data_IF_532668846020
#
_entry.id   IF_532668846020
#
_cell.length_a   1.000
_cell.length_b   1.000
_cell.length_c   1.000
_cell.angle_alpha   90.00
_cell.angle_beta   90.00
_cell.angle_gamma   90.00
#
_symmetry.space_group_name_H-M   'P 1'
#
loop_
_entity.id
_entity.type
_entity.pdbx_description
1 polymer ?
#
# COMPACT_ATOMS: atom_id res chain seq x y z
N UNK A 1 -11.43 10.39 15.76
CA UNK A 1 -12.21 10.58 14.85
C UNK A 1 -12.36 10.43 13.28
N UNK A 2 -13.32 10.41 12.57
CA UNK A 2 -12.45 9.76 11.39
C UNK A 2 -12.37 11.06 10.12
N UNK A 3 -11.73 10.74 9.32
CA UNK A 3 -11.19 11.46 8.22
C UNK A 3 -12.56 12.59 7.99
N UNK A 4 -13.45 12.56 7.60
CA UNK A 4 -14.20 13.25 7.00
C UNK A 4 -14.55 14.34 8.50
N UNK A 5 -14.85 13.61 9.98
CA UNK A 5 -14.75 14.77 10.50
C UNK A 5 -13.84 16.03 11.11
N UNK A 6 -12.23 15.15 10.76
CA UNK A 6 -11.35 15.84 10.44
C UNK A 6 -11.40 17.25 9.71
N UNK A 7 -12.00 17.15 8.15
CA UNK A 7 -12.23 17.61 7.32
C UNK A 7 -12.88 18.54 6.98
N UNK A 8 -13.87 18.87 8.70
CA UNK A 8 -14.92 19.74 8.50
C UNK A 8 -14.52 20.59 9.84
N UNK A 9 -13.11 20.53 10.50
CA UNK A 9 -12.89 21.43 11.64
C UNK A 9 -12.20 22.72 10.99
N UNK A 10 -12.60 23.61 11.54
CA UNK A 10 -12.56 24.72 11.62
C UNK A 10 -11.38 25.06 12.01
N UNK A 11 -11.27 24.50 13.20
CA UNK A 11 -9.66 24.59 13.84
C UNK A 11 -8.87 23.14 14.28
N UNK A 12 -7.82 23.11 13.74
CA UNK A 12 -7.18 21.96 14.59
C UNK A 12 -7.27 21.98 16.04
N UNK A 13 -6.72 20.47 16.29
CA UNK A 13 -6.40 20.23 18.04
C UNK A 13 -4.70 20.47 18.04
N UNK A 14 -4.27 21.22 18.92
CA UNK A 14 -2.98 21.28 19.14
C UNK A 14 -2.23 20.02 19.20
N UNK A 15 -2.49 19.04 19.65
CA UNK A 15 -2.03 17.54 19.75
C UNK A 15 -3.00 16.62 19.55
N UNK A 16 -2.29 15.93 17.86
CA UNK A 16 -3.49 15.43 17.24
C UNK A 16 -2.23 13.92 17.03
N UNK A 17 -3.04 12.78 16.90
CA UNK A 17 -2.43 11.36 16.19
C UNK A 17 -3.32 11.40 15.09
N UNK A 18 -2.23 10.80 13.75
CA UNK A 18 -2.87 10.56 12.87
C UNK A 18 -2.34 8.97 12.53
N UNK A 19 -3.29 8.22 12.50
CA UNK A 19 -2.70 6.78 12.09
C UNK A 19 -3.66 5.94 11.27
N UNK A 20 -3.58 4.72 10.41
CA UNK A 20 -4.19 3.67 9.49
C UNK A 20 -3.20 3.63 8.10
N UNK A 21 -4.15 4.21 7.17
CA UNK A 21 -3.93 4.08 5.74
C UNK A 21 -2.60 4.87 5.76
N UNK A 22 -1.65 4.35 5.01
CA UNK A 22 -0.29 4.91 4.73
C UNK A 22 -0.36 5.89 3.79
N UNK A 23 -1.39 5.89 2.81
CA UNK A 23 -1.15 7.28 1.72
C UNK A 23 -2.07 8.01 2.10
N UNK A 24 -3.22 7.93 3.16
CA UNK A 24 -3.74 9.63 3.61
C UNK A 24 -2.99 10.05 5.12
N UNK A 25 -1.85 9.09 5.64
CA UNK A 25 -0.79 9.79 6.61
C UNK A 25 0.01 10.70 5.68
N UNK A 26 0.43 10.43 4.50
CA UNK A 26 1.72 10.99 3.46
C UNK A 26 0.57 12.70 3.52
N UNK A 27 -1.37 12.38 2.55
CA UNK A 27 -1.50 13.05 2.15
C UNK A 27 -1.83 14.37 3.36
N UNK A 28 -1.92 13.90 4.64
CA UNK A 28 -2.77 14.92 5.59
C UNK A 28 -1.35 15.15 6.09
N UNK A 29 0.08 14.84 5.91
CA UNK A 29 1.30 15.22 6.55
C UNK A 29 1.14 16.62 5.39
N UNK A 30 1.11 16.69 4.02
CA UNK A 30 1.74 17.50 3.32
C UNK A 30 0.61 18.50 3.58
N UNK A 31 -0.70 18.19 3.37
CA UNK A 31 -2.03 19.49 3.96
C UNK A 31 -2.06 19.99 5.28
N UNK A 32 -1.48 19.66 6.22
CA UNK A 32 -0.71 20.44 7.74
C UNK A 32 0.49 21.11 7.14
N UNK A 33 1.61 20.55 6.63
CA UNK A 33 2.35 21.85 6.20
C UNK A 33 2.31 22.70 4.76
N UNK A 34 1.36 22.92 4.26
CA UNK A 34 0.76 23.48 3.28
C UNK A 34 -0.08 24.51 4.42
N UNK A 35 -1.14 24.16 5.45
CA UNK A 35 -2.06 25.08 6.30
C UNK A 35 -0.61 25.84 7.11
N UNK A 36 -0.03 25.12 7.63
CA UNK A 36 1.16 25.76 8.28
C UNK A 36 2.73 26.27 7.74
N UNK A 37 2.54 27.14 6.90
CA UNK A 37 3.63 27.13 5.44
C UNK A 37 4.51 28.09 6.16
N UNK A 38 3.81 29.29 6.76
CA UNK A 38 4.26 30.55 7.83
C UNK A 38 4.67 29.97 8.99
N UNK A 39 4.46 28.90 9.94
CA UNK A 39 4.82 28.32 11.01
C UNK A 39 6.17 27.97 11.18
N UNK A 40 6.96 28.03 12.43
CA UNK A 40 8.14 26.77 12.57
C UNK A 40 7.79 25.93 12.46
N UNK A 41 8.08 25.21 11.25
CA UNK A 41 7.79 23.84 11.11
C UNK A 41 9.27 22.49 11.71
N UNK A 42 9.13 22.17 12.94
CA UNK A 42 10.17 21.34 13.10
C UNK A 42 9.36 19.40 13.27
N UNK A 43 10.26 18.93 12.01
CA UNK A 43 10.04 17.21 11.70
C UNK A 43 10.89 16.63 12.28
N UNK A 44 10.45 15.47 13.01
CA UNK A 44 11.19 14.36 13.70
C UNK A 44 10.98 13.17 13.03
N UNK A 45 11.86 12.27 12.29
CA UNK A 45 11.83 10.81 11.96
C UNK A 45 11.78 9.86 12.42
N UNK A 46 11.41 8.89 12.42
CA UNK A 46 11.98 7.51 13.78
C UNK A 46 12.97 7.97 14.60
N UNK A 47 13.87 7.54 14.52
CA UNK A 47 15.17 7.31 15.82
C UNK A 47 15.21 8.63 15.94
N UNK A 48 14.81 9.88 15.28
CA UNK A 48 15.72 11.22 15.43
C UNK A 48 14.72 11.78 16.73
N UNK A 49 13.74 10.95 17.05
CA UNK A 49 13.01 11.52 18.06
C UNK A 49 14.05 12.07 19.18
N UNK A 50 14.01 13.49 19.49
CA UNK A 50 14.35 13.75 20.85
C UNK A 50 13.30 14.61 21.67
N UNK A 51 13.26 14.05 22.99
CA UNK A 51 12.30 15.01 24.08
C UNK A 51 12.58 15.82 24.34
N UNK A 52 13.55 16.57 24.72
CA UNK A 52 13.79 17.80 24.83
C UNK A 52 14.29 19.02 23.76
N UNK A 53 14.52 18.19 22.34
CA UNK A 53 14.88 19.25 21.38
C UNK A 53 13.19 19.14 20.97
N UNK A 54 12.35 18.61 21.46
CA UNK A 54 10.57 18.69 20.77
C UNK A 54 9.89 19.52 21.64
N UNK A 55 10.46 19.24 23.30
CA UNK A 55 9.97 19.97 24.14
C UNK A 55 10.11 21.77 23.91
N UNK A 56 11.57 21.97 23.47
CA UNK A 56 12.38 23.40 23.28
C UNK A 56 11.48 24.22 22.03
N UNK A 57 11.31 23.40 21.30
CA UNK A 57 10.66 23.77 19.62
C UNK A 57 9.23 24.23 20.14
N UNK A 58 8.53 23.65 20.75
CA UNK A 58 7.49 23.51 21.48
C UNK A 58 6.73 24.94 22.53
N UNK A 59 7.74 25.21 23.33
CA UNK A 59 8.36 26.25 23.95
C UNK A 59 8.83 27.54 23.80
N UNK A 60 9.21 27.52 22.89
CA UNK A 60 9.42 28.36 21.73
C UNK A 60 8.65 29.27 21.27
N UNK A 61 8.65 30.94 21.78
CA UNK A 61 7.39 31.96 21.19
C UNK A 61 8.36 32.34 20.09
N UNK A 62 8.11 32.11 19.08
CA UNK A 62 8.24 32.62 17.50
C UNK A 62 8.10 33.67 17.88
N UNK A 63 10.06 34.41 17.72
CA UNK A 63 10.17 35.71 17.35
C UNK A 63 9.38 36.66 16.02
N UNK A 64 9.04 35.99 15.43
CA UNK A 64 8.14 36.63 14.44
C UNK A 64 7.08 36.33 14.61
N UNK A 65 6.26 36.38 16.06
CA UNK A 65 4.76 35.92 15.96
C UNK A 65 4.17 34.66 15.05
N UNK A 66 5.07 33.33 14.33
CA UNK A 66 4.45 32.61 14.21
C UNK A 66 4.25 31.55 14.96
N UNK A 67 3.37 30.92 14.60
CA UNK A 67 2.84 29.12 15.40
C UNK A 67 4.05 28.49 15.70
N UNK A 68 4.46 27.68 16.33
CA UNK A 68 5.26 26.17 16.34
C UNK A 68 5.11 25.07 16.14
N UNK A 69 4.92 24.47 14.96
CA UNK A 69 4.51 23.14 14.81
C UNK A 69 5.64 22.33 15.10
N UNK A 70 5.17 21.14 15.72
CA UNK A 70 6.07 19.94 15.88
C UNK A 70 5.54 18.96 14.87
N UNK A 71 5.76 18.37 13.88
CA UNK A 71 5.68 17.09 12.92
C UNK A 71 6.25 15.68 13.59
N UNK A 72 5.80 14.55 14.20
CA UNK A 72 7.06 13.98 14.08
C UNK A 72 5.88 12.35 13.68
N UNK A 73 7.13 11.65 12.91
CA UNK A 73 6.70 10.40 12.07
C UNK A 73 7.30 9.14 12.99
N UNK A 74 6.61 8.24 13.60
CA UNK A 74 6.99 6.99 13.71
C UNK A 74 6.48 6.04 14.05
N UNK A 75 7.08 4.46 13.62
CA UNK A 75 6.11 3.57 13.57
C UNK A 75 6.22 2.69 15.06
N UNK A 76 6.74 3.42 16.09
CA UNK A 76 6.96 3.05 17.07
C UNK A 76 5.98 4.20 18.16
N UNK A 77 5.66 4.38 19.35
CA UNK A 77 5.59 5.55 20.11
C UNK A 77 6.58 5.44 21.38
N UNK A 78 7.48 6.81 21.04
CA UNK A 78 8.83 7.14 21.68
C UNK A 78 8.44 7.44 22.87
N UNK A 79 9.25 7.48 24.11
CA UNK A 79 9.43 7.57 25.46
C UNK A 79 8.57 9.56 25.63
N UNK A 80 8.08 9.69 26.69
CA UNK A 80 7.61 10.44 27.08
C UNK A 80 6.48 11.63 26.07
N UNK A 81 6.19 11.09 25.14
CA UNK A 81 5.01 11.48 23.81
C UNK A 81 4.00 11.94 24.58
N UNK A 82 3.70 11.97 25.32
CA UNK A 82 2.54 12.12 26.39
C UNK A 82 2.46 12.98 27.29
N UNK A 83 4.29 13.21 27.75
CA UNK A 83 4.31 14.74 28.68
C UNK A 83 4.61 15.70 27.36
N UNK A 84 4.34 16.08 26.50
CA UNK A 84 4.49 16.58 25.46
C UNK A 84 3.52 17.67 24.87
N UNK A 85 2.23 16.97 25.33
CA UNK A 85 0.89 17.25 25.59
C UNK A 85 0.68 18.78 26.49
N UNK A 86 1.76 19.20 27.37
CA UNK A 86 1.66 20.21 27.94
C UNK A 86 2.28 21.35 27.47
N UNK A 87 3.13 20.83 26.49
CA UNK A 87 3.70 22.22 25.68
C UNK A 87 3.27 22.38 24.49
N UNK A 88 1.42 22.08 24.34
CA UNK A 88 1.14 22.33 23.34
C UNK A 88 -0.37 23.01 23.37
N UNK A 89 0.16 24.36 24.16
CA UNK A 89 -1.19 25.72 24.42
C UNK A 89 -0.90 26.23 23.31
N UNK A 90 0.12 27.19 22.63
CA UNK A 90 0.19 27.72 21.71
C UNK A 90 1.09 27.23 20.93
N UNK A 91 0.94 25.87 20.56
CA UNK A 91 1.94 24.98 19.34
C UNK A 91 1.20 24.21 19.34
N UNK A 92 1.79 23.67 17.93
CA UNK A 92 0.58 21.93 17.49
C UNK A 92 1.79 20.68 17.24
N UNK A 93 1.12 20.30 17.99
CA UNK A 93 1.87 18.51 17.41
C UNK A 93 0.78 17.55 16.83
N UNK A 94 1.53 17.03 15.81
CA UNK A 94 1.13 16.61 14.62
C UNK A 94 1.58 15.12 14.89
N UNK A 95 1.04 14.03 15.57
CA UNK A 95 2.03 12.48 15.67
C UNK A 95 1.61 11.63 14.08
N UNK A 96 1.87 11.48 13.52
CA UNK A 96 1.77 10.27 11.90
C UNK A 96 2.62 9.11 12.64
N UNK A 97 1.78 8.24 12.75
CA UNK A 97 2.00 6.92 13.43
C UNK A 97 1.60 5.98 12.51
N UNK A 98 2.99 5.21 11.80
CA UNK A 98 2.51 3.96 10.95
C UNK A 98 2.69 2.57 11.43
N UNK A 99 2.44 3.01 12.97
CA UNK A 99 1.91 1.58 13.27
C UNK A 99 0.60 0.93 13.43
N UNK A 100 0.01 -0.76 13.58
CA UNK A 100 -0.99 -0.80 13.38
C UNK A 100 -2.06 -0.62 14.04
N UNK A 101 -1.70 -0.49 15.78
CA UNK A 101 -2.96 -0.61 16.63
C UNK A 101 -2.76 1.20 16.97
N UNK A 102 -4.56 2.02 17.22
CA UNK A 102 -4.16 3.01 17.75
C UNK A 102 -3.19 3.06 19.49
N UNK A 103 -2.35 3.80 19.57
CA UNK A 103 -1.91 4.39 21.25
C UNK A 103 -2.51 4.68 22.04
N UNK A 104 -3.11 4.23 22.95
CA UNK A 104 -3.87 4.81 24.14
C UNK A 104 -3.29 6.37 24.78
N UNK A 105 -1.84 6.86 24.09
CA UNK A 105 -1.69 8.03 25.02
C UNK A 105 -2.18 9.08 24.33
N UNK A 106 -3.11 9.10 23.37
CA UNK A 106 -3.30 10.08 22.81
C UNK A 106 -5.10 10.24 23.06
N UNK A 107 -5.86 9.12 23.55
CA UNK A 107 -7.12 9.79 24.04
C UNK A 107 -7.82 9.69 22.84
N UNK A 108 -8.61 10.28 23.18
CA UNK A 108 -9.71 11.30 21.91
C UNK A 108 -8.94 11.66 20.90
N UNK A 109 -7.99 12.44 20.98
CA UNK A 109 -6.97 13.23 20.02
C UNK A 109 -6.53 12.04 18.82
N UNK A 110 -6.91 11.92 18.06
CA UNK A 110 -6.91 11.09 17.05
C UNK A 110 -7.78 10.98 16.03
N UNK A 111 -6.83 11.20 14.52
CA UNK A 111 -7.77 10.69 13.19
C UNK A 111 -7.67 9.68 12.73
N UNK A 112 -8.54 8.36 12.49
CA UNK A 112 -8.32 7.22 12.00
C UNK A 112 -8.45 7.13 10.84
N UNK A 113 -7.44 7.07 9.76
CA UNK A 113 -7.97 6.74 8.15
C UNK A 113 -7.60 5.36 7.91
N UNK A 114 -8.91 5.52 6.89
CA UNK A 114 -9.16 3.95 6.30
C UNK A 114 -8.53 3.90 4.82
N UNK A 115 -8.77 2.63 4.53
CA UNK A 115 -8.53 2.73 3.22
C UNK A 115 -9.52 3.07 2.21
N UNK A 116 -8.97 4.22 0.93
CA UNK A 116 -9.77 5.00 0.44
C UNK A 116 -11.00 3.50 -0.97
N UNK A 117 -12.41 4.14 -0.02
CA UNK A 117 -13.13 3.38 -1.35
C UNK A 117 -12.87 4.07 -2.89
N UNK A 118 -13.87 3.59 -4.12
CA UNK A 118 -13.25 4.08 -4.77
C UNK A 118 -13.59 5.66 -5.38
N UNK A 119 -15.19 5.98 -4.63
CA UNK A 119 -15.55 7.43 -4.67
C UNK A 119 -14.07 8.09 -4.65
N UNK A 120 -13.29 8.31 -3.24
CA UNK A 120 -12.64 8.60 -2.39
C UNK A 120 -11.80 8.68 -3.53
N UNK A 121 -10.99 7.64 -3.95
CA UNK A 121 -10.00 7.55 -5.07
C UNK A 121 -9.85 8.30 -6.12
N UNK A 122 -11.41 8.91 -6.62
CA UNK A 122 -11.28 9.45 -7.94
C UNK A 122 -11.45 10.91 -7.19
N UNK A 123 -11.67 11.32 -6.42
CA UNK A 123 -11.96 12.50 -5.98
C UNK A 123 -10.55 13.12 -5.45
N UNK A 124 -10.18 12.31 -4.98
CA UNK A 124 -8.38 12.06 -5.32
C UNK A 124 -7.53 12.44 -6.28
N UNK A 125 -7.81 11.59 -7.45
CA UNK A 125 -7.63 12.22 -8.88
C UNK A 125 -7.94 13.45 -9.08
N UNK A 126 -8.92 13.75 -9.12
CA UNK A 126 -9.71 14.85 -9.39
C UNK A 126 -8.41 15.75 -8.82
N UNK A 127 -8.42 15.62 -7.65
CA UNK A 127 -7.40 16.98 -6.52
C UNK A 127 -5.75 17.26 -7.10
N UNK A 128 -5.39 16.25 -6.83
CA UNK A 128 -3.80 16.03 -8.15
C UNK A 128 -3.93 16.57 -9.29
N UNK A 129 -5.03 16.16 -10.64
CA UNK A 129 -5.08 16.78 -11.69
C UNK A 129 -5.18 18.17 -11.30
N UNK A 130 -5.94 18.71 -10.43
CA UNK A 130 -6.43 20.23 -10.50
C UNK A 130 -4.88 20.96 -10.64
N UNK A 131 -4.16 20.06 -8.99
CA UNK A 131 -2.98 20.90 -8.43
C UNK A 131 -1.64 21.13 -9.89
N UNK A 132 -2.00 19.81 -10.51
CA UNK A 132 -1.39 19.50 -11.98
C UNK A 132 -1.32 20.21 -13.29
N UNK A 133 -2.63 20.64 -12.85
CA UNK A 133 -3.39 21.96 -13.76
C UNK A 133 -3.62 20.59 -15.26
N UNK A 134 -4.14 19.38 -15.17
CA UNK A 134 -3.47 18.34 -16.17
C UNK A 134 -5.35 17.54 -16.38
N UNK A 135 -6.17 17.66 -17.31
CA UNK A 135 -7.04 17.19 -17.87
C UNK A 135 -7.35 15.89 -17.96
N UNK A 136 -8.27 14.86 -16.74
CA UNK A 136 -7.92 13.52 -16.91
C UNK A 136 -9.29 13.11 -17.11
N UNK A 137 -9.93 12.29 -18.32
CA UNK A 137 -10.97 11.80 -18.75
C UNK A 137 -11.62 11.13 -17.91
N UNK A 138 -13.23 11.10 -17.63
CA UNK A 138 -14.24 10.31 -16.78
C UNK A 138 -13.52 8.58 -16.55
N UNK A 139 -13.39 8.40 -17.54
CA UNK A 139 -13.35 6.62 -18.05
C UNK A 139 -11.45 6.92 -17.68
N UNK A 140 -10.14 7.11 -17.61
CA UNK A 140 -9.24 7.15 -17.22
C UNK A 140 -9.09 7.47 -15.83
N UNK A 141 -9.94 8.39 -15.22
CA UNK A 141 -9.83 8.47 -13.85
C UNK A 141 -10.66 7.16 -13.41
N UNK A 142 -11.38 6.44 -13.74
CA UNK A 142 -11.53 5.05 -13.19
C UNK A 142 -11.30 3.97 -13.13
N UNK A 143 -10.43 4.18 -14.40
CA UNK A 143 -9.49 3.02 -14.33
C UNK A 143 -8.54 3.19 -13.78
N UNK A 144 -7.76 4.16 -13.36
CA UNK A 144 -6.46 4.76 -12.50
C UNK A 144 -7.36 4.15 -11.04
N UNK A 145 -8.07 4.47 -10.70
CA UNK A 145 -8.78 4.05 -9.17
C UNK A 145 -8.76 2.74 -9.17
N UNK A 146 -9.26 2.21 -10.18
CA UNK A 146 -9.19 0.59 -9.72
C UNK A 146 -8.05 0.11 -9.64
N UNK A 147 -7.25 0.28 -11.00
CA UNK A 147 -5.82 -0.10 -11.60
C UNK A 147 -4.57 -0.31 -10.36
N UNK A 148 -4.78 0.85 -9.41
CA UNK A 148 -3.52 1.19 -8.86
C UNK A 148 -4.18 1.52 -7.49
N UNK A 149 -2.77 0.61 -6.80
CA UNK A 149 -2.52 1.48 -5.35
C UNK A 149 -2.72 3.03 -5.05
N UNK A 150 -4.27 3.21 -3.93
CA UNK A 150 -3.67 4.59 -3.48
C UNK A 150 -2.66 5.56 -3.42
N UNK A 151 -1.57 4.78 -2.78
CA UNK A 151 -0.19 5.33 -2.06
C UNK A 151 0.96 5.36 -3.89
N UNK A 152 0.01 5.39 -5.09
CA UNK A 152 1.01 5.34 -6.71
C UNK A 152 0.42 6.30 -7.07
N UNK A 153 -0.81 6.55 -6.74
CA UNK A 153 -1.96 7.51 -7.78
C UNK A 153 -1.29 8.94 -7.60
N UNK A 154 -0.58 9.38 -6.96
CA UNK A 154 -0.21 10.70 -6.95
C UNK A 154 0.98 10.53 -8.01
N UNK A 155 2.52 9.76 -8.14
CA UNK A 155 3.16 9.71 -8.89
C UNK A 155 2.78 9.08 -10.29
N UNK A 156 2.27 8.43 -10.54
CA UNK A 156 1.04 8.04 -11.79
C UNK A 156 0.67 9.28 -12.08
N UNK A 157 -0.07 10.04 -11.58
CA UNK A 157 -0.43 11.07 -12.11
C UNK A 157 0.76 12.35 -12.48
N UNK A 158 1.49 12.37 -11.53
CA UNK A 158 2.72 13.31 -11.67
C UNK A 158 3.44 12.46 -13.13
N UNK A 159 3.99 11.81 -13.81
CA UNK A 159 4.58 11.43 -14.43
C UNK A 159 3.43 11.32 -15.82
N UNK A 160 1.83 11.16 -15.60
CA UNK A 160 1.52 11.49 -16.45
C UNK A 160 1.40 13.35 -17.29
N UNK A 161 1.40 13.82 -16.31
CA UNK A 161 1.50 14.92 -16.39
C UNK A 161 2.38 15.74 -17.00
N UNK A 162 3.54 15.10 -16.99
CA UNK A 162 5.04 15.44 -17.73
C UNK A 162 4.17 14.99 -18.97
N UNK A 163 3.61 14.22 -19.74
CA UNK A 163 3.85 13.59 -21.16
C UNK A 163 2.52 14.33 -21.90
N UNK A 164 1.02 14.59 -21.19
CA UNK A 164 0.47 15.28 -21.70
C UNK A 164 -0.72 15.78 -20.71
N UNK A 165 -1.38 17.62 -21.12
CA UNK A 165 -1.58 18.17 -20.26
C UNK A 165 -3.45 17.89 -20.46
N UNK A 166 -3.71 16.50 -21.84
CA UNK A 166 -5.47 16.11 -21.86
C UNK A 166 -4.74 14.16 -21.62
N UNK A 167 -5.24 13.61 -20.87
CA UNK A 167 -4.75 11.99 -20.37
C UNK A 167 -6.30 11.73 -20.50
N UNK A 168 -6.14 11.07 -21.76
CA UNK A 168 -7.35 9.97 -21.86
C UNK A 168 -7.13 8.58 -21.21
N UNK A 169 -8.13 7.35 -21.28
CA UNK A 169 -7.88 5.82 -21.10
C UNK A 169 -6.57 4.91 -21.70
N UNK A 170 -6.37 5.58 -23.18
CA UNK A 170 -5.22 5.20 -23.33
C UNK A 170 -4.06 4.95 -22.84
N UNK A 171 -3.66 6.50 -22.76
CA UNK A 171 -2.48 7.04 -22.58
C UNK A 171 -2.56 6.56 -21.00
N UNK A 172 -3.43 6.31 -20.16
CA UNK A 172 -3.13 5.78 -19.25
C UNK A 172 -3.07 4.25 -19.08
N UNK A 173 -3.55 3.44 -20.32
CA UNK A 173 -3.29 2.05 -19.99
C UNK A 173 -1.69 1.92 -20.76
N UNK A 174 -1.27 2.66 -21.55
CA UNK A 174 0.10 3.14 -22.11
C UNK A 174 1.11 3.22 -21.13
N UNK A 175 1.03 4.00 -20.44
CA UNK A 175 2.13 4.89 -19.93
C UNK A 175 1.95 3.90 -18.52
N UNK A 176 0.84 4.19 -17.57
CA UNK A 176 0.83 4.06 -16.18
C UNK A 176 1.32 2.15 -15.73
N UNK A 177 1.83 2.33 -15.00
CA UNK A 177 2.42 0.87 -14.54
C UNK A 177 1.64 0.08 -13.61
N UNK A 178 0.39 -0.65 -14.22
CA UNK A 178 -0.70 -1.28 -13.38
C UNK A 178 -0.16 -1.85 -12.01
N UNK A 179 -0.55 -1.65 -11.07
CA UNK A 179 0.22 -2.51 -9.75
C UNK A 179 -1.10 -3.06 -9.13
N UNK A 180 -1.60 -4.15 -9.50
CA UNK A 180 -2.47 -5.32 -9.39
C UNK A 180 -2.32 -6.85 -8.81
N UNK A 181 -2.33 -7.70 -7.81
CA UNK A 181 -2.51 -9.05 -7.74
C UNK A 181 -2.77 -9.49 -9.00
N UNK A 182 -3.83 -9.11 -9.35
CA UNK A 182 -4.80 -9.54 -10.84
C UNK A 182 -3.89 -9.46 -11.89
N UNK A 183 -2.70 -8.84 -12.29
CA UNK A 183 -2.07 -8.24 -13.10
C UNK A 183 -1.40 -9.92 -13.39
N UNK A 184 -0.68 -10.55 -12.19
CA UNK A 184 -0.07 -12.12 -12.68
C UNK A 184 -0.90 -13.45 -12.31
N UNK A 185 -2.30 -12.63 -12.31
CA UNK A 185 -2.87 -14.52 -11.41
C UNK A 185 -3.10 -15.03 -13.25
N UNK A 186 -2.64 -14.07 -14.31
CA UNK A 186 -2.50 -15.28 -15.66
C UNK A 186 -1.64 -15.29 -16.01
N UNK A 187 -0.15 -15.53 -15.42
CA UNK A 187 0.92 -15.68 -15.09
C UNK A 187 1.48 -17.28 -14.44
N UNK A 188 0.64 -16.78 -13.58
CA UNK A 188 0.49 -17.95 -12.03
C UNK A 188 -0.26 -19.24 -12.25
N UNK A 189 -1.68 -18.54 -12.69
CA UNK A 189 -2.19 -19.83 -13.76
C UNK A 189 -1.38 -20.82 -15.00
N UNK A 190 -0.41 -20.10 -15.56
CA UNK A 190 0.14 -20.90 -16.72
C UNK A 190 1.31 -21.99 -15.85
N UNK A 191 1.45 -21.11 -14.86
CA UNK A 191 2.82 -21.89 -14.27
C UNK A 191 2.37 -23.17 -13.08
N UNK A 192 1.39 -23.12 -12.99
CA UNK A 192 0.76 -23.40 -11.99
C UNK A 192 -0.22 -25.14 -13.17
N UNK A 193 -0.13 -24.61 -14.06
CA UNK A 193 -0.70 -25.80 -15.33
C UNK A 193 0.30 -26.40 -15.37
N UNK A 194 1.65 -25.81 -15.66
CA UNK A 194 2.74 -26.58 -15.78
C UNK A 194 2.93 -26.23 -17.51
N UNK A 195 1.99 -24.99 -18.22
CA UNK A 195 1.95 -24.41 -19.24
C UNK A 195 3.48 -24.10 -19.70
N UNK A 196 3.92 -23.50 -20.74
CA UNK A 196 4.95 -22.78 -21.11
C UNK A 196 4.65 -21.03 -21.02
N UNK A 197 5.01 -20.64 -19.80
CA UNK A 197 4.88 -19.48 -19.49
C UNK A 197 6.65 -18.18 -19.58
N UNK A 198 7.52 -18.94 -20.14
CA UNK A 198 8.72 -17.77 -20.97
C UNK A 198 8.16 -16.97 -21.38
N UNK A 199 7.52 -16.69 -22.80
CA UNK A 199 7.65 -15.92 -23.76
C UNK A 199 6.43 -14.69 -22.87
N UNK A 200 5.63 -15.46 -22.11
CA UNK A 200 4.30 -14.50 -21.54
C UNK A 200 5.03 -13.88 -20.08
N UNK A 201 6.00 -14.71 -19.30
CA UNK A 201 7.50 -13.87 -18.55
C UNK A 201 8.08 -12.88 -19.37
N UNK A 202 8.02 -12.72 -19.87
CA UNK A 202 9.63 -12.37 -20.55
C UNK A 202 8.34 -10.94 -21.34
N UNK A 203 7.90 -10.74 -21.90
CA UNK A 203 6.69 -9.71 -22.00
C UNK A 203 6.19 -9.15 -20.77
N UNK A 204 5.69 -9.63 -19.57
CA UNK A 204 5.39 -8.69 -18.47
C UNK A 204 6.85 -8.20 -17.64
N UNK A 205 7.60 -9.05 -17.86
CA UNK A 205 9.14 -8.34 -17.53
C UNK A 205 9.63 -6.74 -18.22
N UNK A 206 9.34 -6.59 -19.14
CA UNK A 206 9.33 -5.23 -20.00
C UNK A 206 8.43 -4.64 -19.42
N UNK A 207 7.72 -4.62 -18.50
CA UNK A 207 6.78 -3.81 -17.95
C UNK A 207 6.85 -3.64 -16.16
N UNK A 208 6.83 -4.92 -15.92
CA UNK A 208 6.94 -5.32 -14.17
C UNK A 208 8.24 -5.42 -13.68
N UNK A 209 8.84 -4.99 -12.48
CA UNK A 209 10.07 -5.38 -11.94
C UNK A 209 9.67 -6.94 -11.21
N UNK A 210 10.69 -7.40 -11.53
CA UNK A 210 10.72 -9.33 -11.40
C UNK A 210 10.42 -9.23 -10.05
N UNK A 211 11.05 -8.88 -8.99
CA UNK A 211 11.47 -8.44 -7.33
C UNK A 211 9.38 -8.47 -6.60
N UNK A 212 8.36 -8.83 -7.57
CA UNK A 212 7.52 -8.86 -7.55
C UNK A 212 6.68 -10.11 -7.48
N UNK A 213 7.36 -10.24 -8.98
CA UNK A 213 6.28 -12.13 -8.99
C UNK A 213 6.55 -12.90 -8.18
N UNK A 214 7.70 -13.14 -7.58
CA UNK A 214 8.10 -14.27 -6.53
C UNK A 214 6.96 -14.16 -5.36
N UNK A 215 7.10 -12.86 -4.46
CA UNK A 215 5.74 -12.57 -4.10
C UNK A 215 4.46 -12.45 -3.76
N UNK A 216 4.14 -12.16 -5.10
CA UNK A 216 2.55 -12.77 -6.20
C UNK A 216 2.41 -14.29 -5.94
N UNK A 217 3.57 -14.90 -6.66
CA UNK A 217 3.06 -16.34 -6.43
C UNK A 217 2.89 -16.75 -5.21
N UNK A 218 3.92 -16.40 -3.99
CA UNK A 218 3.25 -17.10 -2.81
C UNK A 218 1.88 -16.95 -2.09
N UNK A 219 1.98 -15.84 -2.44
CA UNK A 219 0.22 -15.21 -1.99
C UNK A 219 -0.83 -16.12 -2.81
N UNK A 220 -0.94 -15.69 -4.09
CA UNK A 220 -1.48 -16.75 -4.54
C UNK A 220 -1.49 -17.86 -4.25
N UNK A 221 -0.16 -19.23 -4.37
CA UNK A 221 -0.64 -20.62 -3.74
C UNK A 221 -0.50 -20.69 -2.25
N UNK A 222 -0.25 -19.56 -1.50
CA UNK A 222 -0.88 -19.85 0.05
C UNK A 222 -2.40 -19.64 0.13
N UNK A 223 -3.35 -18.99 -1.22
CA UNK A 223 -4.74 -18.47 -0.94
C UNK A 223 -5.14 -19.87 -1.47
N UNK A 224 -4.33 -20.25 -2.57
CA UNK A 224 -5.21 -21.86 -3.01
C UNK A 224 -5.03 -22.99 -1.84
N UNK A 225 -4.01 -23.13 -1.09
CA UNK A 225 -3.67 -23.94 -0.16
C UNK A 225 -5.25 -23.81 0.92
N UNK A 226 -5.03 -22.46 1.45
CA UNK A 226 -6.42 -22.07 2.16
C UNK A 226 -7.64 -22.65 1.87
N UNK A 227 -7.77 -22.64 0.24
CA UNK A 227 -8.98 -23.20 -0.35
C UNK A 227 -8.84 -24.62 -0.90
N UNK A 228 -7.74 -25.33 -0.57
CA UNK A 228 -7.62 -26.80 -0.61
C UNK A 228 -8.32 -27.09 0.91
N UNK A 229 -7.40 -26.73 1.90
CA UNK A 229 -7.87 -27.08 3.21
C UNK A 229 -9.15 -26.56 3.99
N UNK A 230 -10.14 -25.53 3.18
CA UNK A 230 -11.21 -25.40 3.38
C UNK A 230 -12.45 -26.67 2.14
N UNK A 231 -12.10 -27.10 1.62
CA UNK A 231 -12.69 -27.80 0.86
C UNK A 231 -12.51 -28.91 0.89
N UNK A 232 -11.72 -29.59 1.81
CA UNK A 232 -11.14 -30.39 2.46
C UNK A 232 -11.95 -30.78 3.21
N UNK A 233 -12.32 -29.90 4.28
CA UNK A 233 -12.88 -29.48 5.54
C UNK A 233 -14.50 -29.59 5.42
N UNK A 234 -14.92 -28.98 4.48
CA UNK A 234 -16.51 -28.78 4.10
C UNK A 234 -17.09 -30.06 3.45
N UNK A 235 -16.04 -30.44 2.19
CA UNK A 235 -16.52 -31.43 0.99
C UNK A 235 -17.42 -30.53 -0.33
N UNK A 236 -17.09 -29.09 0.15
CA UNK A 236 -17.90 -28.05 -0.47
C UNK A 236 -17.16 -27.71 -2.02
N UNK A 237 -17.90 -27.99 -2.64
CA UNK A 237 -16.83 -26.66 -4.08
C UNK A 237 -17.35 -25.41 -4.67
N UNK A 238 -17.69 -24.71 -3.20
CA UNK A 238 -17.85 -23.31 -3.58
C UNK A 238 -17.28 -22.68 -2.24
N UNK A 239 -16.75 -21.47 -2.55
CA UNK A 239 -15.72 -21.04 -1.60
C UNK A 239 -16.66 -19.50 -1.03
N UNK A 240 -17.33 -19.73 -1.55
CA UNK A 240 -18.65 -18.68 -0.95
C UNK A 240 -18.44 -18.83 0.76
N UNK A 241 -18.60 -20.04 1.75
CA UNK A 241 -18.30 -19.94 2.97
C UNK A 241 -17.00 -19.52 3.37
N UNK A 242 -16.22 -19.54 2.68
CA UNK A 242 -15.10 -19.48 3.00
C UNK A 242 -14.90 -17.56 2.71
N UNK A 243 -15.13 -17.18 1.89
CA UNK A 243 -14.49 -15.95 1.40
C UNK A 243 -15.59 -14.45 2.08
N UNK A 244 -16.97 -15.46 2.70
CA UNK A 244 -18.12 -14.31 3.13
C UNK A 244 -19.26 -13.90 1.75
N UNK A 245 -18.69 -14.40 0.49
CA UNK A 245 -19.13 -13.58 -0.88
C UNK A 245 -19.10 -14.56 -1.98
N UNK A 246 -19.88 -14.10 -2.70
CA UNK A 246 -19.41 -14.96 -4.26
C UNK A 246 -18.41 -14.66 -4.94
N UNK A 247 -17.85 -15.61 -5.58
CA UNK A 247 -16.67 -15.23 -6.74
C UNK A 247 -17.88 -15.29 -7.95
N UNK A 248 -17.30 -14.97 -9.24
CA UNK A 248 -17.51 -14.87 -10.24
C UNK A 248 -17.38 -16.47 -10.86
N UNK A 249 -18.28 -17.08 -11.41
CA UNK A 249 -18.35 -18.67 -11.69
C UNK A 249 -16.91 -19.07 -12.35
N UNK A 250 -16.90 -18.44 -13.36
CA UNK A 250 -15.45 -18.99 -14.03
C UNK A 250 -14.13 -18.93 -12.87
N UNK A 251 -14.01 -17.69 -12.39
CA UNK A 251 -12.63 -17.44 -11.58
C UNK A 251 -13.07 -18.37 -10.23
N UNK A 252 -14.25 -18.88 -9.75
CA UNK A 252 -14.54 -19.68 -8.99
C UNK A 252 -13.96 -21.08 -9.30
N UNK A 253 -14.37 -21.65 -10.45
CA UNK A 253 -13.91 -22.81 -10.90
C UNK A 253 -12.56 -23.26 -10.93
N UNK A 254 -11.84 -22.01 -11.86
CA UNK A 254 -10.44 -22.11 -11.98
C UNK A 254 -10.08 -21.94 -10.50
N UNK A 255 -10.27 -21.46 -9.65
CA UNK A 255 -9.36 -21.67 -8.22
C UNK A 255 -9.53 -22.98 -7.67
N UNK A 256 -11.03 -22.98 -7.80
CA UNK A 256 -11.41 -24.62 -6.91
C UNK A 256 -10.61 -25.61 -7.83
N UNK A 257 -10.26 -25.72 -9.05
CA UNK A 257 -9.66 -26.85 -10.26
C UNK A 257 -8.12 -26.83 -9.95
N UNK A 258 -7.59 -25.54 -9.51
CA UNK A 258 -6.12 -25.25 -8.89
C UNK A 258 -5.65 -25.42 -7.63
N UNK A 259 -6.88 -25.52 -6.66
CA UNK A 259 -6.99 -25.20 -5.62
C UNK A 259 -6.86 -27.32 -5.24
N UNK A 260 -7.77 -28.04 -5.89
CA UNK A 260 -7.62 -29.61 -5.76
C UNK A 260 -6.55 -30.47 -6.32
N UNK A 261 -5.68 -29.96 -7.21
CA UNK A 261 -5.04 -30.37 -8.02
C UNK A 261 -3.47 -30.96 -7.12
N UNK A 262 -2.84 -29.97 -6.28
CA UNK A 262 -2.02 -29.98 -5.26
C UNK A 262 -2.61 -31.11 -4.13
N UNK A 263 -1.31 -32.18 -4.16
CA UNK A 263 -1.51 -32.54 -2.98
C UNK A 263 -0.86 -31.36 -1.75
N UNK A 264 -1.24 -31.53 -0.31
CA UNK A 264 -0.56 -30.91 0.96
C UNK A 264 0.81 -30.96 1.02
N UNK A 265 1.63 -31.94 0.38
CA UNK A 265 2.94 -32.33 0.29
C UNK A 265 3.60 -30.75 -0.53
N UNK A 266 3.01 -30.84 -1.86
CA UNK A 266 3.33 -30.41 -2.96
C UNK A 266 2.88 -28.78 -2.41
N UNK A 267 2.14 -28.48 -2.01
CA UNK A 267 2.32 -26.94 -1.36
C UNK A 267 3.39 -26.73 -0.83
N UNK A 268 3.59 -27.90 0.53
CA UNK A 268 4.59 -27.45 1.52
C UNK A 268 5.82 -27.56 0.70
N UNK A 269 6.52 -28.03 -0.22
CA UNK A 269 7.50 -28.02 -1.10
C UNK A 269 7.61 -26.64 -2.06
N UNK A 270 6.22 -26.66 -2.26
CA UNK A 270 6.66 -25.20 -3.40
C UNK A 270 6.28 -24.07 -2.64
N UNK A 271 5.61 -24.22 -1.56
CA UNK A 271 5.93 -22.57 -0.52
C UNK A 271 7.15 -22.79 -0.26
N UNK A 272 7.77 -23.96 0.59
CA UNK A 272 9.47 -23.60 1.13
C UNK A 272 10.26 -22.94 0.10
N UNK A 273 10.25 -23.69 -1.20
CA UNK A 273 11.09 -23.43 -1.82
C UNK A 273 10.86 -21.95 -2.26
N UNK A 274 9.51 -21.43 -2.68
CA UNK A 274 9.63 -20.27 -2.97
C UNK A 274 10.36 -18.74 -2.11
N UNK A 275 9.60 -19.06 -0.82
CA UNK A 275 9.57 -19.08 0.60
C UNK A 275 12.02 -18.32 0.59
N UNK A 276 12.09 -19.46 0.09
CA UNK A 276 13.34 -19.35 0.11
C UNK A 276 13.87 -18.28 -0.53
N UNK A 277 13.50 -18.69 -2.33
CA UNK A 277 13.92 -18.11 -2.72
C UNK A 277 13.93 -16.52 -2.84
N UNK A 278 12.70 -16.23 -2.04
CA UNK A 278 12.18 -14.88 -1.86
C UNK A 278 13.01 -14.10 -1.22
N UNK A 279 13.58 -14.86 0.70
CA UNK A 279 14.50 -14.72 1.44
C UNK A 279 15.76 -14.30 0.61
N UNK A 280 16.18 -15.37 -0.42
CA UNK A 280 17.95 -15.18 -0.65
C UNK A 280 17.77 -13.50 -1.47
N UNK A 281 16.46 -13.23 -2.18
CA UNK A 281 16.58 -12.14 -3.09
C UNK A 281 16.42 -11.18 -1.98
N UNK A 282 15.60 -10.95 -0.97
CA UNK A 282 15.84 -10.12 -0.07
C UNK A 282 17.29 -9.81 0.50
N UNK A 283 18.06 -10.72 0.90
CA UNK A 283 19.09 -10.54 1.31
C UNK A 283 20.83 -10.55 0.26
N UNK A 284 20.67 -10.53 -0.66
CA UNK A 284 21.55 -10.76 -2.05
C UNK A 284 20.87 -9.09 -1.89
N UNK A 285 22.43 -8.14 -2.21
CA UNK A 285 22.65 -6.91 -3.17
C UNK A 285 22.60 -6.94 -4.64
N UNK A 286 23.28 -7.89 -5.30
CA UNK A 286 24.03 -8.28 -6.79
C UNK A 286 23.39 -9.11 -7.32
N UNK A 287 23.36 -10.40 -6.80
CA UNK A 287 22.37 -11.48 -7.82
C UNK A 287 20.73 -11.82 -7.62
N UNK A 288 20.07 -10.78 -7.27
CA UNK A 288 18.61 -10.87 -6.54
C UNK A 288 17.52 -10.94 -8.53
N UNK A 289 18.78 -10.81 -9.77
CA UNK A 289 17.86 -11.40 -10.52
C UNK A 289 18.58 -12.95 -11.42
N UNK A 290 19.51 -13.34 -11.12
CA UNK A 290 19.89 -14.66 -11.10
C UNK A 290 19.04 -15.99 -9.98
N UNK A 291 18.67 -15.17 -9.07
CA UNK A 291 18.09 -16.23 -8.17
C UNK A 291 16.91 -16.18 -8.90
N UNK A 292 16.03 -15.09 -9.32
CA UNK A 292 14.91 -14.83 -9.89
C UNK A 292 15.05 -16.19 -10.84
N UNK A 293 15.61 -16.17 -11.57
CA UNK A 293 15.91 -16.61 -12.84
C UNK A 293 15.95 -18.66 -12.49
N UNK A 294 16.82 -18.62 -11.60
CA UNK A 294 16.93 -19.86 -10.70
C UNK A 294 15.29 -20.29 -10.50
N UNK A 295 14.38 -19.23 -9.43
CA UNK A 295 12.96 -19.52 -9.80
C UNK A 295 12.28 -20.00 -10.47
N UNK A 296 12.13 -19.63 -11.72
CA UNK A 296 11.54 -19.35 -12.51
C UNK A 296 11.90 -20.77 -13.17
N UNK A 297 13.03 -21.14 -13.21
CA UNK A 297 13.35 -22.74 -13.97
C UNK A 297 12.91 -23.70 -12.66
N UNK A 298 13.30 -23.39 -11.35
CA UNK A 298 12.19 -24.41 -10.53
C UNK A 298 10.31 -24.56 -10.59
N UNK A 299 10.35 -24.05 -11.23
CA UNK A 299 8.85 -23.81 -11.33
C UNK A 299 8.50 -23.92 -12.42
N UNK A 300 9.51 -24.48 -13.91
CA UNK A 300 9.24 -24.93 -14.95
C UNK A 300 9.35 -26.55 -14.55
N UNK A 301 9.72 -26.86 -13.68
CA UNK A 301 10.48 -28.43 -13.44
C UNK A 301 10.02 -28.85 -12.22
N UNK A 302 9.07 -28.22 -11.51
CA UNK A 302 8.66 -28.75 -10.76
C UNK A 302 7.24 -29.89 -11.30
N UNK A 303 7.77 -31.00 -10.27
CA UNK A 303 6.77 -32.10 -10.65
C UNK A 303 5.61 -32.31 -10.88
N UNK A 304 5.32 -31.53 -10.12
CA UNK A 304 3.46 -31.93 -9.66
C UNK A 304 2.33 -31.41 -10.19
N UNK A 305 3.10 -30.03 -11.13
CA UNK A 305 2.23 -29.44 -12.36
C UNK A 305 2.09 -30.06 -13.65
#
# INVERSE_FOLDING_TARGET
MYKKDFDKLAQYPHFLLFYGNEFYLQEYEKIIQEKFKNANILKMYYDEYDFEIAKTHLNETSLFGGESVLIIKHNKIPPNIDKLKKYTKNSYLFFFYYGNKRPEVFGKNFVRFFEPNLRDKVELINKIANEKKVNITQEAKLFLAKSIEPSFLRSEIEKLSLYSDNIDVDVVKELVFIYKEESFEDLIVSILRGEDFFEKLNTMLEIVDFKRIIPATIRYVRDLYSYNLYIKKTGLSSLEGFLGYKLPFDIEKQRVDLAVRLKEKDYYELLKHLLNFELQMRNSEKNKEAIFWEAMSYLKTFKSF
#
